data_IF_636447483280
#
_entry.id   IF_636447483280
#
_cell.length_a   1.000
_cell.length_b   1.000
_cell.length_c   1.000
_cell.angle_alpha   90.00
_cell.angle_beta   90.00
_cell.angle_gamma   90.00
#
_symmetry.space_group_name_H-M   'P 1'
#
loop_
_entity.id
_entity.type
_entity.pdbx_description
1 polymer ?
#
# COMPACT_ATOMS: atom_id res chain seq x y z
N UNK A 1 0.97 15.80 -11.07
CA UNK A 1 1.11 14.13 -10.63
C UNK A 1 1.95 13.36 -11.09
N UNK A 2 2.82 12.78 -10.12
CA UNK A 2 3.79 11.71 -10.60
C UNK A 2 3.20 10.58 -11.37
N UNK A 3 4.03 10.15 -12.02
CA UNK A 3 3.69 8.53 -12.21
C UNK A 3 3.30 7.80 -11.45
N UNK A 4 2.29 6.88 -12.07
CA UNK A 4 2.08 5.72 -11.03
C UNK A 4 3.24 4.27 -11.90
N UNK A 5 4.37 3.87 -10.63
CA UNK A 5 5.47 3.42 -11.34
C UNK A 5 4.99 1.98 -10.86
N UNK A 6 4.04 1.54 -10.27
CA UNK A 6 3.97 0.63 -9.31
C UNK A 6 2.20 0.41 -9.45
N UNK A 7 1.40 -0.57 -9.66
CA UNK A 7 0.25 -1.13 -8.93
C UNK A 7 -0.09 -2.63 -9.02
N UNK A 8 -0.97 -3.09 -8.26
CA UNK A 8 -1.36 -4.47 -7.86
C UNK A 8 -2.77 -4.26 -7.23
N UNK A 9 -3.50 -5.39 -8.07
CA UNK A 9 -5.14 -5.78 -7.47
C UNK A 9 -5.01 -7.14 -6.07
N UNK A 10 -5.80 -7.09 -5.33
CA UNK A 10 -5.83 -7.67 -4.34
C UNK A 10 -7.10 -8.43 -4.44
N UNK A 11 -7.70 -9.28 -3.81
CA UNK A 11 -8.89 -9.65 -3.69
C UNK A 11 -9.18 -9.42 -2.00
N UNK A 12 -10.39 -9.27 -1.77
CA UNK A 12 -11.19 -9.30 -0.65
C UNK A 12 -12.49 -10.21 -0.39
N UNK A 13 -12.48 -11.51 0.16
CA UNK A 13 -13.38 -11.96 -0.37
C UNK A 13 -14.24 -11.91 1.41
N UNK A 14 -15.36 -11.45 1.16
CA UNK A 14 -15.98 -11.03 2.36
C UNK A 14 -16.66 -12.35 2.99
N UNK A 15 -17.42 -12.48 4.05
CA UNK A 15 -17.80 -13.51 4.65
C UNK A 15 -19.43 -13.85 3.86
N UNK A 16 -19.68 -13.20 3.10
CA UNK A 16 -20.77 -13.80 2.44
C UNK A 16 -19.77 -14.53 0.96
N UNK A 17 -19.11 -14.84 1.62
CA UNK A 17 -18.40 -15.33 -0.35
C UNK A 17 -18.24 -14.17 -1.36
N UNK A 18 -18.91 -13.23 -1.35
CA UNK A 18 -18.72 -12.01 -2.58
C UNK A 18 -17.05 -11.78 -2.22
N UNK A 19 -16.29 -11.58 -3.79
CA UNK A 19 -15.05 -11.02 -4.01
C UNK A 19 -14.78 -9.72 -4.38
N UNK A 20 -14.66 -8.99 -3.39
CA UNK A 20 -14.21 -7.47 -4.26
C UNK A 20 -12.72 -7.24 -4.73
N UNK A 21 -12.50 -6.33 -5.26
CA UNK A 21 -10.95 -6.16 -6.19
C UNK A 21 -10.24 -4.48 -4.71
N UNK A 22 -9.27 -4.57 -4.17
CA UNK A 22 -8.09 -4.07 -3.27
C UNK A 22 -7.84 -3.46 -4.78
N UNK A 23 -7.21 -2.21 -4.79
CA UNK A 23 -6.34 -1.30 -6.03
C UNK A 23 -5.10 -0.87 -4.43
N UNK A 24 -4.11 -1.17 -4.86
CA UNK A 24 -2.57 -1.14 -4.24
C UNK A 24 -1.91 0.04 -5.29
N UNK A 25 -1.61 1.68 -5.40
CA UNK A 25 -0.72 2.29 -6.54
C UNK A 25 0.27 2.89 -5.80
N UNK A 26 1.59 2.74 -6.23
CA UNK A 26 2.40 3.75 -6.04
C UNK A 26 3.26 4.61 -6.84
N UNK A 27 3.50 5.41 -6.38
CA UNK A 27 3.40 7.01 -7.40
C UNK A 27 5.24 6.96 -7.24
N UNK A 28 5.65 7.15 -8.80
CA UNK A 28 7.08 8.06 -8.95
C UNK A 28 7.41 8.80 -7.46
N UNK A 29 8.38 8.49 -6.49
CA UNK A 29 9.17 9.81 -5.53
C UNK A 29 9.28 11.47 -6.54
N UNK A 30 9.08 12.36 -5.88
CA UNK A 30 9.28 13.99 -6.26
C UNK A 30 9.50 14.23 -4.92
N UNK A 31 10.71 14.88 -5.35
CA UNK A 31 11.69 16.03 -4.36
C UNK A 31 10.78 17.40 -4.09
N UNK A 32 10.38 17.58 -2.58
CA UNK A 32 9.35 18.70 -2.52
C UNK A 32 10.55 20.06 -1.84
N UNK A 33 11.06 20.70 -2.50
CA UNK A 33 11.24 21.55 -1.87
C UNK A 33 11.00 22.63 -0.99
N UNK A 34 9.99 22.55 -0.53
CA UNK A 34 9.54 23.37 0.66
C UNK A 34 9.44 22.49 2.16
N UNK A 35 10.10 20.90 2.30
CA UNK A 35 10.01 20.70 2.96
C UNK A 35 11.52 19.40 3.21
N UNK A 36 12.31 20.32 1.77
CA UNK A 36 13.34 19.43 1.91
C UNK A 36 13.82 18.07 1.96
N UNK A 37 12.46 17.10 1.42
CA UNK A 37 12.43 16.08 1.91
C UNK A 37 12.22 15.49 0.11
N UNK A 38 11.96 13.89 -0.34
CA UNK A 38 11.09 12.97 -1.12
C UNK A 38 10.22 12.44 -0.53
N UNK A 39 9.31 12.36 -1.40
CA UNK A 39 8.11 12.00 -1.02
C UNK A 39 7.34 11.20 -2.25
N UNK A 40 7.23 9.62 -1.71
CA UNK A 40 6.58 8.34 -2.36
C UNK A 40 5.42 8.62 -2.28
N UNK A 41 4.01 8.85 -2.96
CA UNK A 41 2.57 8.66 -3.19
C UNK A 41 2.62 7.10 -3.01
N UNK A 42 1.53 6.62 -1.67
CA UNK A 42 1.14 5.42 -1.93
C UNK A 42 -0.79 5.47 -1.72
N UNK A 43 -1.05 4.33 -2.08
CA UNK A 43 -2.98 4.53 -2.25
C UNK A 43 -3.42 3.26 -1.86
N UNK A 44 -4.02 2.49 -1.33
CA UNK A 44 -4.92 1.67 -1.48
C UNK A 44 -6.63 1.83 -0.99
N UNK A 45 -7.05 1.57 -2.08
CA UNK A 45 -8.75 1.77 -2.66
C UNK A 45 -9.23 0.38 -3.04
N UNK A 46 -10.64 0.74 -2.59
CA UNK A 46 -11.57 -0.78 -2.46
C UNK A 46 -12.66 -0.89 -1.60
N UNK A 47 -13.53 -1.81 -1.66
CA UNK A 47 -14.54 -1.92 -0.98
C UNK A 47 -15.77 -0.57 -0.38
N UNK A 48 -15.15 0.39 -0.60
CA UNK A 48 -16.29 1.57 -0.45
C UNK A 48 -14.94 2.45 0.36
N UNK A 49 -13.42 1.81 0.44
CA UNK A 49 -12.80 2.33 1.36
C UNK A 49 -11.32 2.98 0.35
N UNK A 50 -11.20 4.34 0.58
CA UNK A 50 -9.73 4.62 0.05
C UNK A 50 -8.61 5.65 1.13
N UNK A 51 -7.76 4.72 1.10
CA UNK A 51 -6.62 5.61 1.65
C UNK A 51 -5.46 5.88 0.92
N UNK A 52 -5.18 7.06 1.73
CA UNK A 52 -3.96 7.44 0.97
C UNK A 52 -3.25 7.90 1.81
N UNK A 53 -1.33 8.57 1.54
CA UNK A 53 -0.53 8.35 1.84
C UNK A 53 0.79 8.66 1.41
N UNK A 54 2.25 8.91 1.91
CA UNK A 54 3.37 9.08 1.13
C UNK A 54 4.11 8.75 2.33
N UNK A 55 5.56 7.88 1.99
CA UNK A 55 6.77 8.00 2.03
C UNK A 55 7.40 9.22 2.25
N UNK A 56 8.38 9.20 3.05
CA UNK A 56 8.77 10.34 3.43
C UNK A 56 10.48 9.72 3.33
N UNK A 57 11.41 10.57 2.58
CA UNK A 57 12.96 10.61 2.86
C UNK A 57 13.70 11.48 2.47
N UNK A 58 15.14 11.20 2.66
CA UNK A 58 16.21 12.37 2.35
C UNK A 58 16.69 11.95 0.84
N UNK A 59 16.32 10.72 0.43
CA UNK A 59 16.31 10.47 -0.95
C UNK A 59 15.56 9.85 -2.06
N UNK A 60 15.28 9.41 -2.84
CA UNK A 60 14.36 8.87 -3.58
C UNK A 60 13.66 7.71 -3.31
N UNK A 61 14.57 6.76 -2.89
CA UNK A 61 14.79 5.49 -2.43
C UNK A 61 14.06 5.10 -0.94
N UNK A 62 14.90 6.07 -0.22
CA UNK A 62 13.95 5.94 0.81
C UNK A 62 12.43 6.80 1.42
N UNK A 63 12.28 7.54 0.44
CA UNK A 63 10.64 7.90 0.27
C UNK A 63 10.30 6.44 -0.22
N UNK A 64 10.63 5.98 -1.22
CA UNK A 64 9.88 4.70 -1.85
C UNK A 64 9.85 3.45 -0.99
N UNK A 65 10.85 3.28 -0.49
CA UNK A 65 11.26 2.16 0.79
C UNK A 65 10.12 2.82 1.88
N UNK A 66 9.66 3.65 2.29
CA UNK A 66 9.05 4.24 3.74
C UNK A 66 7.45 4.20 2.91
N UNK A 67 7.48 4.50 1.49
CA UNK A 67 5.99 4.43 1.04
C UNK A 67 5.66 2.62 0.83
N UNK A 68 6.38 1.82 0.71
CA UNK A 68 6.21 0.75 0.55
C UNK A 68 5.95 -0.31 1.90
N UNK A 69 6.61 0.48 3.22
CA UNK A 69 6.47 0.18 4.58
C UNK A 69 5.41 0.30 4.54
N UNK A 70 4.41 1.11 4.38
CA UNK A 70 2.84 1.56 4.83
C UNK A 70 2.22 0.46 4.51
N UNK A 71 2.36 -0.14 3.22
CA UNK A 71 1.31 -0.73 2.38
C UNK A 71 0.72 -1.80 3.36
N UNK A 72 1.47 -2.60 4.26
CA UNK A 72 1.02 -3.47 5.39
C UNK A 72 -0.31 -3.34 6.28
N UNK A 73 0.46 -1.63 6.74
CA UNK A 73 -0.33 -1.52 7.91
C UNK A 73 -2.33 -0.73 7.05
N UNK A 74 -1.83 -0.15 6.08
CA UNK A 74 -2.87 0.50 4.87
C UNK A 74 -4.04 -1.30 4.44
N UNK A 75 -3.12 -2.05 4.60
CA UNK A 75 -4.55 -3.47 4.26
C UNK A 75 -4.79 -3.95 5.30
N UNK A 76 -4.09 -3.91 6.69
CA UNK A 76 -4.75 -4.52 7.87
C UNK A 76 -6.22 -3.84 8.31
N UNK A 77 -6.60 -2.54 7.46
CA UNK A 77 -8.06 -1.96 7.83
C UNK A 77 -9.03 -2.91 6.76
N UNK A 78 -8.57 -3.89 6.25
CA UNK A 78 -9.70 -4.74 5.39
C UNK A 78 -9.55 -5.90 6.10
N UNK A 79 -8.76 -6.12 7.29
CA UNK A 79 -9.12 -8.01 7.93
C UNK A 79 -10.30 -7.87 8.40
N UNK A 80 -10.13 -6.63 9.08
CA UNK A 80 -12.56 -6.98 9.62
C UNK A 80 -13.36 -7.31 8.92
N UNK A 81 -12.91 -6.95 7.35
CA UNK A 81 -14.00 -6.96 6.39
C UNK A 81 -14.00 -8.34 6.00
N UNK A 82 -13.00 -9.16 5.79
CA UNK A 82 -12.53 -10.51 5.20
C UNK A 82 -11.32 -10.59 4.94
N UNK A 83 -11.55 -11.79 4.43
CA UNK A 83 -9.92 -12.48 3.84
C UNK A 83 -9.17 -11.80 2.85
N UNK A 84 -8.01 -11.06 2.59
CA UNK A 84 -7.18 -10.55 1.84
C UNK A 84 -6.40 -11.52 1.07
N UNK A 85 -6.16 -11.79 -0.14
CA UNK A 85 -5.57 -13.00 -0.89
C UNK A 85 -5.14 -11.91 -2.15
N UNK A 86 -3.99 -12.95 -3.03
CA UNK A 86 -2.81 -12.17 -4.33
C UNK A 86 -3.37 -13.33 -4.55
N UNK A 87 -3.44 -13.82 -6.03
CA UNK A 87 -3.51 -15.19 -7.13
C UNK A 87 -4.42 -16.07 -5.90
N UNK A 88 -5.24 -15.94 -5.31
CA UNK A 88 -5.95 -16.91 -4.38
C UNK A 88 -5.10 -17.52 -3.34
N UNK A 89 -3.87 -16.95 -3.28
CA UNK A 89 -2.54 -17.43 -1.86
C UNK A 89 -3.27 -16.42 -0.92
N UNK A 90 -3.58 -16.95 0.68
CA UNK A 90 -3.01 -16.24 1.42
C UNK A 90 -2.25 -15.23 2.25
N UNK A 91 -1.75 -14.86 0.51
CA UNK A 91 -0.43 -13.69 0.68
C UNK A 91 -0.84 -12.32 0.11
N UNK A 92 -0.41 -11.35 0.20
CA UNK A 92 -1.28 -10.29 -0.16
C UNK A 92 -0.02 -9.53 -1.33
N UNK A 93 0.80 -10.46 -1.20
CA UNK A 93 1.84 -9.90 -2.08
C UNK A 93 3.07 -9.10 -1.65
N UNK A 94 2.95 -8.74 -0.16
CA UNK A 94 3.55 -7.60 0.88
C UNK A 94 4.46 -8.27 1.94
N UNK A 95 5.61 -7.74 1.89
CA UNK A 95 6.09 -8.98 3.26
C UNK A 95 5.48 -8.03 4.41
N UNK A 96 5.50 -9.03 5.59
CA UNK A 96 4.96 -8.27 6.97
C UNK A 96 5.96 -7.49 7.69
N UNK A 97 5.74 -6.65 8.15
CA UNK A 97 6.49 -5.90 8.89
C UNK A 97 6.21 -6.21 10.55
N UNK A 98 7.61 -7.21 10.53
CA UNK A 98 8.38 -7.60 12.36
C UNK A 98 9.14 -6.85 12.83
N UNK A 99 8.28 -6.06 13.50
CA UNK A 99 9.34 -5.10 14.41
C UNK A 99 9.70 -5.76 15.59
N UNK A 100 10.08 -6.66 15.92
CA UNK A 100 9.93 -7.60 17.28
C UNK A 100 11.61 -8.51 17.31
N UNK A 101 12.04 -8.63 15.57
CA UNK A 101 13.25 -8.89 15.16
C UNK A 101 13.87 -7.87 14.58
N UNK A 102 13.88 -6.22 14.36
CA UNK A 102 14.43 -5.16 14.08
C UNK A 102 15.63 -4.92 14.80
#
# INVERSE_FOLDING_TARGET
MPDVIAERTISLTLPSGTKESIRVRLWAPEYRPSALCWEADVEVAGAGEAHKTHGVGIDAFQALYGALHLIPAMLSSYEGNGQLSWFDEEWTGFPEINLTNA
#
